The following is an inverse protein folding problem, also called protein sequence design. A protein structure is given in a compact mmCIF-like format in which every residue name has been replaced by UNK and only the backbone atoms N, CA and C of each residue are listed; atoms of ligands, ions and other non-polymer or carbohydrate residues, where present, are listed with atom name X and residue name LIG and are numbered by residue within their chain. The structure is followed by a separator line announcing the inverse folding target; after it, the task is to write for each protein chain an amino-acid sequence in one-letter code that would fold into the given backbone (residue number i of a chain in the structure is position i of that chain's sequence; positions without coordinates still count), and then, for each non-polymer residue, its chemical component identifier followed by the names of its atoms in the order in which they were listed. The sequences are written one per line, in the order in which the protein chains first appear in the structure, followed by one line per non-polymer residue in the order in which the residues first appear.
data_IF_270887449612
#
_entry.id   IF_270887449612
#
_cell.length_a   1.000
_cell.length_b   1.000
_cell.length_c   1.000
_cell.angle_alpha   90.00
_cell.angle_beta   90.00
_cell.angle_gamma   90.00
#
_symmetry.space_group_name_H-M   'P 1'
#
loop_
_entity.id
_entity.type
_entity.pdbx_description
1 polymer ?
#
# COMPACT_ATOMS: atom_id res chain seq x y z
N UNK A 1 -34.59 1.95 -30.14
CA UNK A 1 -33.36 2.01 -31.33
C UNK A 1 -32.68 3.27 -30.12
N UNK A 2 -31.46 2.78 -30.19
CA UNK A 2 -30.32 3.76 -29.33
C UNK A 2 -30.35 5.20 -30.16
N UNK A 3 -29.66 6.27 -29.05
CA UNK A 3 -29.32 7.82 -30.18
C UNK A 3 -28.04 7.85 -30.20
N UNK A 4 -27.59 8.02 -31.71
CA UNK A 4 -26.20 8.88 -31.60
C UNK A 4 -25.90 9.09 -30.92
N UNK A 5 -24.36 9.02 -30.47
CA UNK A 5 -23.44 9.77 -29.22
C UNK A 5 -22.82 11.02 -30.52
N UNK A 6 -23.34 11.03 -31.44
CA UNK A 6 -22.72 12.45 -32.17
C UNK A 6 -24.00 13.29 -32.42
N UNK A 7 -24.60 12.79 -33.13
CA UNK A 7 -25.92 14.11 -33.71
C UNK A 7 -27.11 13.86 -32.71
N UNK A 8 -27.47 12.94 -31.84
CA UNK A 8 -28.39 12.79 -30.54
C UNK A 8 -29.75 12.08 -31.42
N UNK A 9 -29.49 11.71 -32.79
CA UNK A 9 -30.71 11.44 -33.83
C UNK A 9 -30.89 9.58 -33.47
N UNK A 10 -32.45 9.46 -33.53
CA UNK A 10 -33.04 7.72 -33.12
C UNK A 10 -32.03 7.11 -34.22
N UNK A 11 -31.55 5.78 -34.34
CA UNK A 11 -30.91 5.28 -35.78
C UNK A 11 -31.35 3.36 -35.41
N UNK A 12 -31.67 3.30 -36.60
CA UNK A 12 -31.44 1.77 -36.33
C UNK A 12 -29.99 0.46 -36.51
N UNK A 13 -29.76 -0.12 -34.86
CA UNK A 13 -28.62 -0.40 -34.82
C UNK A 13 -28.03 -1.70 -35.99
N UNK A 14 -27.19 -1.48 -36.50
CA UNK A 14 -26.78 -3.00 -37.27
C UNK A 14 -25.95 -3.95 -36.91
N UNK A 15 -25.84 -3.62 -35.41
CA UNK A 15 -24.76 -4.73 -34.73
C UNK A 15 -25.34 -4.22 -33.16
N UNK A 16 -24.68 -4.84 -31.90
CA UNK A 16 -24.69 -4.96 -30.85
C UNK A 16 -23.97 -3.54 -30.63
N UNK A 17 -24.36 -3.32 -29.56
CA UNK A 17 -23.82 -1.64 -28.62
C UNK A 17 -23.46 -0.40 -29.75
N UNK A 18 -23.67 -0.44 -30.96
CA UNK A 18 -23.39 0.45 -31.98
C UNK A 18 -23.58 1.84 -31.55
N UNK A 19 -23.13 2.92 -31.17
CA UNK A 19 -23.13 4.17 -30.62
C UNK A 19 -23.42 5.03 -31.74
N UNK A 20 -23.03 5.12 -32.43
CA UNK A 20 -23.05 5.99 -33.56
C UNK A 20 -23.88 5.78 -34.92
N UNK A 21 -24.30 6.83 -35.58
CA UNK A 21 -25.35 6.01 -36.49
C UNK A 21 -24.34 5.55 -38.03
N UNK A 22 -23.76 6.82 -38.29
CA UNK A 22 -22.25 6.28 -39.31
C UNK A 22 -23.22 6.56 -40.64
N UNK A 23 -24.56 7.29 -40.92
CA UNK A 23 -24.95 8.27 -42.05
C UNK A 23 -24.71 8.85 -42.70
N UNK A 24 -23.84 10.11 -41.20
CA UNK A 24 -23.29 11.07 -41.25
C UNK A 24 -22.00 11.66 -41.34
N UNK A 25 -21.09 11.79 -42.41
CA UNK A 25 -19.46 12.73 -42.17
C UNK A 25 -19.07 12.58 -40.74
N UNK A 26 -19.62 13.72 -40.16
CA UNK A 26 -19.44 13.81 -38.70
C UNK A 26 -19.95 12.66 -37.95
N UNK A 27 -20.85 11.89 -38.01
CA UNK A 27 -21.01 11.20 -37.15
C UNK A 27 -20.18 9.95 -37.35
N UNK A 28 -19.52 10.09 -38.49
CA UNK A 28 -18.49 8.79 -39.38
C UNK A 28 -17.03 8.98 -38.51
N UNK A 29 -16.32 10.05 -38.41
CA UNK A 29 -15.55 11.13 -37.56
C UNK A 29 -15.85 10.71 -36.35
N UNK A 30 -16.62 10.89 -35.66
CA UNK A 30 -17.35 11.25 -34.36
C UNK A 30 -16.91 9.49 -33.75
N UNK A 31 -17.15 8.69 -34.53
CA UNK A 31 -17.08 7.13 -34.19
C UNK A 31 -15.19 6.79 -34.34
N UNK A 32 -14.82 7.53 -35.51
CA UNK A 32 -13.40 6.81 -35.75
C UNK A 32 -12.31 7.46 -34.49
N UNK A 33 -12.70 8.64 -33.70
CA UNK A 33 -12.00 9.25 -32.43
C UNK A 33 -12.64 8.83 -31.68
N UNK A 34 -13.88 8.58 -30.96
CA UNK A 34 -14.10 7.55 -30.07
C UNK A 34 -13.22 5.95 -29.77
N UNK A 35 -12.93 5.61 -31.50
CA UNK A 35 -12.90 4.17 -31.25
C UNK A 35 -10.97 3.93 -30.95
N UNK A 36 -10.38 5.25 -31.54
CA UNK A 36 -8.90 5.74 -31.36
C UNK A 36 -8.78 5.85 -29.68
N UNK A 37 -9.83 6.64 -29.11
CA UNK A 37 -9.51 6.95 -27.58
C UNK A 37 -9.36 5.61 -27.23
N UNK A 38 -11.26 4.67 -27.25
CA UNK A 38 -10.92 3.37 -26.36
C UNK A 38 -9.82 2.33 -26.84
N UNK A 39 -8.93 2.50 -28.04
CA UNK A 39 -7.95 1.47 -28.31
C UNK A 39 -6.84 2.62 -27.33
N UNK A 40 -6.46 3.41 -27.60
CA UNK A 40 -5.52 4.11 -26.47
C UNK A 40 -5.67 3.46 -24.79
N UNK A 41 -7.21 4.20 -24.77
CA UNK A 41 -7.03 3.64 -23.03
C UNK A 41 -7.06 2.31 -22.80
N UNK A 42 -7.56 1.14 -23.97
CA UNK A 42 -6.81 -0.36 -23.76
C UNK A 42 -5.46 -0.57 -23.62
N UNK A 43 -4.64 0.02 -24.64
CA UNK A 43 -3.30 -0.25 -24.53
C UNK A 43 -2.79 0.14 -23.00
N UNK A 44 -3.15 1.67 -23.03
CA UNK A 44 -2.76 2.06 -21.50
C UNK A 44 -2.51 0.95 -20.21
N UNK A 45 -3.91 0.75 -20.28
CA UNK A 45 -4.46 -0.45 -19.16
C UNK A 45 -3.45 -1.62 -19.61
N UNK A 46 -3.30 -2.29 -20.54
CA UNK A 46 -2.57 -3.05 -20.66
C UNK A 46 -1.09 -3.06 -20.05
N UNK A 47 -0.39 -2.09 -20.68
CA UNK A 47 0.60 -1.71 -20.51
C UNK A 47 1.37 -1.93 -19.28
N UNK A 48 0.16 -0.93 -18.38
CA UNK A 48 0.00 -0.38 -16.83
C UNK A 48 -0.06 -2.00 -16.19
N UNK A 49 -0.57 -3.10 -16.24
CA UNK A 49 -1.10 -4.70 -15.97
C UNK A 49 0.30 -4.91 -16.18
N UNK A 50 1.39 -4.80 -17.35
CA UNK A 50 2.66 -5.18 -17.52
C UNK A 50 3.57 -4.80 -16.43
N UNK A 51 3.68 -3.61 -15.79
CA UNK A 51 4.77 -3.18 -15.69
C UNK A 51 5.55 -3.35 -13.99
N UNK A 52 4.44 -4.33 -13.14
CA UNK A 52 4.81 -5.08 -12.23
C UNK A 52 5.58 -6.43 -12.27
N UNK A 53 5.84 -6.69 -13.64
CA UNK A 53 6.52 -8.00 -14.26
C UNK A 53 7.95 -7.17 -14.43
N UNK A 54 7.50 -5.78 -15.44
CA UNK A 54 9.06 -5.13 -16.04
C UNK A 54 9.48 -4.92 -14.71
N UNK A 55 8.94 -4.28 -13.41
CA UNK A 55 9.69 -3.54 -12.86
C UNK A 55 9.39 -4.28 -11.05
N UNK A 56 9.61 -5.42 -10.83
CA UNK A 56 9.63 -6.04 -10.00
C UNK A 56 10.35 -5.43 -8.45
N UNK A 57 10.95 -5.19 -8.70
CA UNK A 57 11.96 -4.67 -6.85
C UNK A 57 11.59 -3.21 -7.00
N UNK A 58 11.42 -2.33 -8.20
CA UNK A 58 10.73 -1.03 -7.64
C UNK A 58 9.52 -0.83 -7.27
N UNK A 59 8.00 -2.16 -7.78
CA UNK A 59 6.82 -2.40 -6.60
C UNK A 59 7.32 -2.83 -5.56
N UNK A 60 8.21 -3.54 -5.44
CA UNK A 60 8.43 -4.23 -3.66
C UNK A 60 8.77 -2.76 -2.84
N UNK A 61 9.48 -2.18 -3.55
CA UNK A 61 10.26 -0.49 -3.21
C UNK A 61 8.71 0.43 -2.50
N UNK A 62 7.68 0.44 -3.75
CA UNK A 62 6.66 0.92 -3.19
C UNK A 62 5.88 0.48 -2.22
N UNK A 63 5.73 -0.94 -2.45
CA UNK A 63 5.11 -1.10 -1.43
C UNK A 63 5.30 -1.49 -0.16
N UNK A 64 6.46 -1.29 0.33
CA UNK A 64 7.50 -1.13 1.50
C UNK A 64 7.23 0.18 2.05
N UNK A 65 7.05 1.22 1.25
CA UNK A 65 7.49 2.39 1.24
C UNK A 65 5.88 3.13 1.86
N UNK A 66 5.02 2.27 0.73
CA UNK A 66 3.45 2.54 1.77
C UNK A 66 3.08 1.56 3.04
N UNK A 67 3.99 0.78 3.43
CA UNK A 67 3.44 0.36 4.30
C UNK A 67 4.70 1.45 5.87
N UNK A 68 5.40 1.76 5.46
CA UNK A 68 6.11 2.75 6.60
C UNK A 68 5.25 3.42 6.92
N UNK A 69 4.56 4.13 5.81
CA UNK A 69 3.82 5.03 5.54
C UNK A 69 2.81 4.89 6.41
N UNK A 70 2.06 4.35 6.77
CA UNK A 70 1.32 3.36 7.31
C UNK A 70 1.10 3.31 8.57
N UNK A 71 2.21 2.09 8.96
CA UNK A 71 3.08 2.35 10.31
C UNK A 71 3.12 3.46 11.01
N UNK A 72 3.85 4.48 10.72
CA UNK A 72 3.99 5.74 11.56
C UNK A 72 2.24 7.04 11.16
N UNK A 73 1.50 6.31 10.25
CA UNK A 73 0.23 7.07 10.57
C UNK A 73 -0.12 6.43 12.25
N UNK A 74 -0.39 4.95 11.89
CA UNK A 74 -0.77 4.13 13.20
C UNK A 74 -0.54 4.86 14.37
N UNK A 75 0.93 5.14 14.13
CA UNK A 75 2.20 5.94 15.87
C UNK A 75 1.37 7.02 15.96
N UNK A 76 1.41 7.97 15.15
CA UNK A 76 1.20 9.15 15.40
C UNK A 76 -0.38 9.43 15.76
N UNK A 77 -1.53 8.81 15.08
CA UNK A 77 -2.92 9.07 15.71
C UNK A 77 -2.85 8.46 17.07
N UNK A 78 -2.15 7.56 17.53
CA UNK A 78 -2.11 7.00 18.69
C UNK A 78 -1.23 7.46 19.71
N UNK A 79 -0.93 8.89 19.37
CA UNK A 79 -0.05 10.07 19.96
C UNK A 79 1.31 9.41 20.51
N UNK A 80 2.31 8.73 20.15
CA UNK A 80 3.09 7.86 20.10
C UNK A 80 4.12 8.72 19.32
N UNK A 81 4.58 10.13 20.33
CA UNK A 81 5.38 10.90 19.66
C UNK A 81 6.69 10.43 20.64
N UNK A 82 7.43 9.59 20.58
CA UNK A 82 8.27 9.09 21.13
C UNK A 82 9.02 8.10 19.89
N UNK A 83 10.51 8.27 20.13
CA UNK A 83 10.97 7.33 19.18
C UNK A 83 11.43 5.33 20.20
N UNK A 84 10.83 4.48 19.30
CA UNK A 84 10.74 3.30 19.64
C UNK A 84 12.00 2.61 20.40
N UNK A 85 13.53 3.39 19.81
CA UNK A 85 14.51 3.10 20.58
C UNK A 85 15.12 3.34 21.30
N UNK A 86 15.30 4.84 21.29
CA UNK A 86 15.69 5.66 22.29
C UNK A 86 15.00 6.40 23.18
N UNK A 87 13.53 6.41 22.89
CA UNK A 87 12.49 7.33 23.90
C UNK A 87 12.69 8.92 23.61
N UNK A 88 13.40 9.56 23.18
CA UNK A 88 13.57 10.89 22.85
C UNK A 88 11.97 11.05 21.90
N UNK A 89 11.84 12.37 22.21
CA UNK A 89 11.10 13.23 21.28
C UNK A 89 11.44 12.77 20.00
N UNK A 90 9.99 12.54 19.04
CA UNK A 90 9.60 12.79 17.59
C UNK A 90 9.13 14.50 16.96
N UNK A 91 8.62 14.83 18.19
CA UNK A 91 7.77 16.24 17.81
C UNK A 91 9.15 17.29 17.13
N UNK A 92 8.75 18.13 16.15
CA UNK A 92 9.77 18.90 15.57
C UNK A 92 10.94 18.40 14.55
N UNK A 93 10.96 17.20 14.78
CA UNK A 93 11.93 15.77 13.82
C UNK A 93 11.35 16.45 12.55
N UNK A 94 12.42 16.80 11.54
CA UNK A 94 12.50 17.04 9.98
C UNK A 94 12.01 15.79 9.44
N UNK A 95 12.26 14.71 10.38
CA UNK A 95 12.45 13.03 9.05
C UNK A 95 12.09 12.14 10.40
N UNK A 96 11.06 11.60 10.60
CA UNK A 96 10.39 10.26 11.38
C UNK A 96 10.68 9.17 10.45
N UNK A 97 11.83 8.21 11.04
CA UNK A 97 11.57 6.45 9.57
C UNK A 97 10.49 5.78 10.60
N UNK A 98 10.46 4.84 9.34
CA UNK A 98 9.77 3.75 9.75
C UNK A 98 10.86 2.32 9.96
N UNK A 99 11.43 2.10 11.43
CA UNK A 99 12.43 1.31 11.96
C UNK A 99 11.83 0.07 11.85
N UNK A 100 12.78 -1.53 11.46
CA UNK A 100 12.14 -2.57 11.60
C UNK A 100 12.48 -3.14 12.91
N UNK A 101 11.97 -4.10 13.54
CA UNK A 101 12.57 -4.84 14.61
C UNK A 101 13.65 -6.01 13.90
N UNK A 102 12.92 -6.67 13.37
CA UNK A 102 13.14 -7.63 12.40
C UNK A 102 13.89 -7.26 10.83
N UNK A 103 14.76 -6.76 10.62
CA UNK A 103 15.72 -5.98 9.62
C UNK A 103 14.90 -6.87 8.14
N UNK A 104 14.62 -6.21 7.56
CA UNK A 104 13.85 -6.66 6.42
C UNK A 104 14.71 -6.82 4.61
N UNK A 105 16.18 -6.72 5.27
CA UNK A 105 17.09 -7.40 4.38
C UNK A 105 17.20 -8.87 4.62
N UNK A 106 17.17 -9.26 6.13
CA UNK A 106 17.40 -10.72 6.98
C UNK A 106 16.37 -11.42 6.52
N UNK A 107 15.44 -10.70 6.90
CA UNK A 107 13.90 -11.27 7.11
C UNK A 107 13.05 -10.71 6.13
N UNK A 108 13.27 -10.79 5.19
CA UNK A 108 11.74 -10.71 3.31
C UNK A 108 10.55 -10.90 3.73
N UNK A 109 10.39 -11.99 4.68
CA UNK A 109 9.02 -13.00 4.38
C UNK A 109 8.24 -12.33 5.62
N UNK A 110 8.58 -10.84 6.99
CA UNK A 110 7.72 -10.54 7.55
C UNK A 110 8.20 -8.61 7.68
N UNK A 111 9.11 -8.30 6.29
CA UNK A 111 9.41 -7.10 6.35
C UNK A 111 7.86 -6.21 5.47
N UNK A 112 6.72 -6.53 5.63
CA UNK A 112 5.53 -6.06 5.28
C UNK A 112 4.78 -6.29 6.31
N UNK A 113 4.81 -6.86 7.76
CA UNK A 113 3.84 -6.87 8.52
C UNK A 113 4.59 -5.35 9.23
N UNK A 114 2.84 -5.32 9.75
CA UNK A 114 2.75 -3.55 10.62
C UNK A 114 3.13 -4.11 11.95
N UNK A 115 3.24 -5.15 12.92
CA UNK A 115 3.93 -5.30 13.95
C UNK A 115 5.65 -5.25 13.93
N UNK A 116 6.07 -5.56 12.84
CA UNK A 116 7.85 -5.26 12.70
C UNK A 116 7.84 -4.01 12.70
N UNK A 117 7.46 -3.20 12.75
CA UNK A 117 7.18 -1.70 11.73
C UNK A 117 6.84 -0.51 13.12
N UNK A 118 7.87 0.21 13.50
CA UNK A 118 7.35 1.38 14.75
C UNK A 118 8.20 2.36 14.34
N UNK A 119 7.46 3.77 14.35
CA UNK A 119 8.15 5.33 14.53
C UNK A 119 9.82 4.95 15.24
N UNK A 120 10.96 5.77 14.42
CA UNK A 120 12.08 6.14 15.20
C UNK A 120 12.92 7.34 14.41
N UNK A 121 13.70 7.55 15.56
CA UNK A 121 14.48 8.89 15.02
C UNK A 121 14.93 7.94 13.50
N UNK A 122 15.58 8.98 12.40
CA UNK A 122 16.50 7.97 11.23
C UNK A 122 18.02 7.99 12.01
N UNK A 123 18.72 8.71 13.26
CA UNK A 123 19.59 8.42 13.58
C UNK A 123 19.69 6.87 13.97
N UNK A 124 18.73 6.72 15.04
CA UNK A 124 18.86 5.33 15.81
C UNK A 124 17.98 4.07 14.50
N UNK A 125 17.47 4.63 13.31
CA UNK A 125 17.20 3.62 12.47
C UNK A 125 18.23 3.24 12.11
N UNK A 126 19.30 3.78 11.26
CA UNK A 126 20.44 3.89 10.51
C UNK A 126 21.78 3.38 11.28
N UNK A 127 22.31 4.07 12.51
CA UNK A 127 23.62 4.30 12.95
C UNK A 127 23.59 3.71 14.20
N UNK A 128 22.60 3.23 15.19
CA UNK A 128 22.67 2.41 16.05
C UNK A 128 23.01 1.25 15.80
N UNK A 129 23.94 0.31 16.64
CA UNK A 129 24.90 -0.72 17.00
C UNK A 129 23.67 -1.50 18.02
N UNK A 130 23.23 -1.02 18.97
CA UNK A 130 22.18 -1.47 19.80
C UNK A 130 20.89 -1.07 19.65
N UNK A 131 20.41 -1.25 18.52
CA UNK A 131 19.13 -0.64 18.07
C UNK A 131 17.92 -1.80 18.44
N UNK A 132 18.45 -2.70 18.39
CA UNK A 132 17.42 -4.28 18.81
C UNK A 132 17.42 -4.00 19.99
N UNK A 133 18.29 -3.79 21.08
CA UNK A 133 18.18 -3.90 22.53
C UNK A 133 17.17 -2.73 22.87
N UNK A 134 17.27 -1.61 22.51
CA UNK A 134 16.52 -0.16 22.73
C UNK A 134 15.07 -0.50 22.36
N UNK A 135 15.00 -0.75 20.80
CA UNK A 135 13.91 -1.26 20.45
C UNK A 135 13.27 -2.17 21.08
N UNK A 136 13.47 -2.80 21.75
CA UNK A 136 12.87 -3.83 22.47
C UNK A 136 12.29 -3.41 23.73
N UNK A 137 13.50 -2.38 24.06
CA UNK A 137 12.85 -1.94 25.21
C UNK A 137 11.53 -1.19 25.53
N UNK A 138 11.84 -0.65 24.42
CA UNK A 138 10.67 0.59 24.13
C UNK A 138 9.30 0.17 23.72
N UNK A 139 8.93 -1.17 22.72
CA UNK A 139 8.18 -2.27 22.55
C UNK A 139 7.55 -3.05 24.05
N UNK A 140 8.45 -3.14 25.04
CA UNK A 140 8.00 -3.75 26.20
C UNK A 140 6.81 -2.30 27.08
N UNK A 141 7.80 -0.88 27.29
CA UNK A 141 6.96 -0.18 27.65
C UNK A 141 5.99 0.13 26.84
N UNK A 142 5.78 0.39 25.82
CA UNK A 142 4.84 1.20 25.04
C UNK A 142 3.74 -0.02 24.94
N UNK A 143 3.90 -1.07 25.13
CA UNK A 143 2.73 -2.36 25.02
C UNK A 143 2.63 -3.33 25.85
N UNK A 144 3.52 -4.35 26.12
CA UNK A 144 4.08 -5.34 26.83
C UNK A 144 4.90 -6.20 26.28
N UNK A 145 5.61 -6.67 27.88
CA UNK A 145 6.18 -7.87 27.27
C UNK A 145 5.45 -9.28 26.39
N UNK A 146 4.41 -9.65 26.79
CA UNK A 146 3.45 -10.45 25.74
C UNK A 146 3.64 -10.09 24.57
N UNK A 147 3.53 -9.11 23.95
CA UNK A 147 3.06 -7.92 22.65
C UNK A 147 4.83 -8.41 22.24
N UNK A 148 5.88 -8.26 22.93
CA UNK A 148 6.92 -8.31 22.42
C UNK A 148 7.77 -9.91 21.75
N UNK A 149 6.80 -10.81 23.19
CA UNK A 149 7.20 -12.21 22.75
C UNK A 149 6.25 -12.71 21.42
N UNK A 150 5.14 -12.05 21.06
CA UNK A 150 4.51 -12.32 19.85
C UNK A 150 5.25 -11.63 18.74
N UNK A 151 5.94 -10.65 18.52
CA UNK A 151 6.79 -10.12 17.76
C UNK A 151 8.00 -10.95 17.60
N UNK A 152 8.59 -11.64 18.55
CA UNK A 152 9.79 -12.72 18.53
C UNK A 152 9.20 -13.48 17.83
N UNK A 153 7.78 -14.40 17.63
CA UNK A 153 7.84 -15.35 16.70
C UNK A 153 7.34 -15.07 15.44
N UNK A 154 7.32 -13.66 15.13
CA UNK A 154 6.89 -13.85 13.78
C UNK A 154 7.62 -14.45 12.54
N UNK A 155 8.88 -14.37 12.77
CA UNK A 155 10.01 -14.88 11.94
C UNK A 155 9.80 -16.29 11.44
N UNK A 156 9.57 -16.95 12.84
CA UNK A 156 9.09 -18.64 12.77
C UNK A 156 7.72 -18.56 12.05
N UNK A 157 6.67 -18.06 12.20
CA UNK A 157 5.22 -18.35 12.34
C UNK A 157 4.66 -17.84 10.52
N UNK A 158 6.19 -17.17 10.23
CA UNK A 158 5.21 -16.61 8.57
C UNK A 158 7.04 -16.89 7.34
N UNK A 159 7.56 -17.74 7.70
CA UNK A 159 9.07 -18.22 7.61
C UNK A 159 8.66 -18.33 5.88
N UNK A 160 7.62 -18.68 5.23
CA UNK A 160 7.58 -19.56 4.09
C UNK A 160 6.60 -18.46 2.92
N UNK A 161 6.18 -17.02 3.65
CA UNK A 161 5.78 -16.33 2.70
C UNK A 161 6.31 -15.60 1.81
N UNK A 162 5.86 -15.76 0.33
CA UNK A 162 6.33 -15.22 -0.50
C UNK A 162 5.39 -14.14 -1.45
N UNK A 163 5.69 -13.54 -1.70
CA UNK A 163 4.77 -12.75 -2.85
C UNK A 163 5.26 -12.90 -4.31
N UNK A 164 4.56 -12.69 -5.11
CA UNK A 164 4.46 -13.11 -6.92
C UNK A 164 4.11 -11.38 -6.98
N UNK A 165 5.01 -10.93 -8.16
CA UNK A 165 4.92 -9.81 -8.73
C UNK A 165 3.54 -9.11 -8.95
N UNK A 166 2.87 -10.03 -8.99
CA UNK A 166 1.05 -9.54 -9.14
C UNK A 166 0.45 -9.16 -7.82
N UNK A 167 0.37 -10.27 -7.04
CA UNK A 167 -0.34 -9.75 -5.41
C UNK A 167 1.07 -8.62 -4.69
N UNK A 168 2.23 -8.48 -5.03
CA UNK A 168 2.91 -6.68 -5.00
C UNK A 168 2.08 -5.52 -5.02
N UNK A 169 2.07 -6.27 -6.25
CA UNK A 169 0.68 -4.64 -6.69
C UNK A 169 -0.50 -4.86 -6.77
N UNK A 170 -1.32 -6.06 -6.41
CA UNK A 170 -2.63 -5.95 -5.60
C UNK A 170 -2.47 -5.12 -3.82
N UNK A 171 -1.74 -5.75 -3.27
CA UNK A 171 -1.01 -5.16 -2.08
C UNK A 171 -0.59 -3.64 -1.88
N UNK A 172 -0.12 -3.54 -2.71
CA UNK A 172 0.20 -1.80 -3.07
C UNK A 172 -0.66 -0.74 -3.17
N UNK A 173 -1.59 -1.50 -4.05
CA UNK A 173 -3.25 -0.89 -4.18
C UNK A 173 -3.99 -0.98 -2.58
N UNK A 174 -4.41 -1.96 -2.31
CA UNK A 174 -4.70 -2.03 -0.79
C UNK A 174 -3.95 -1.08 -0.23
N UNK A 175 -3.04 -0.69 0.23
CA UNK A 175 -2.28 -0.19 0.91
C UNK A 175 -2.33 1.30 0.80
N UNK A 176 -2.06 1.62 -0.35
CA UNK A 176 -2.39 3.41 -1.03
C UNK A 176 -3.87 3.89 -0.45
N UNK A 177 -4.77 2.78 -0.73
CA UNK A 177 -5.95 3.19 -0.47
C UNK A 177 -6.36 3.25 0.99
N UNK A 178 -5.91 2.37 2.20
CA UNK A 178 -5.67 2.51 3.62
C UNK A 178 -4.90 3.44 3.95
N UNK A 179 -4.07 4.05 2.97
CA UNK A 179 -3.40 5.71 3.47
C UNK A 179 -3.75 6.94 3.17
N UNK A 180 -5.42 6.41 2.07
CA UNK A 180 -5.63 7.89 1.54
C UNK A 180 -6.78 8.01 2.71
N UNK A 181 -7.40 7.24 3.02
CA UNK A 181 -8.56 6.73 3.54
C UNK A 181 -8.60 6.81 5.20
N UNK A 182 -7.40 6.44 5.68
CA UNK A 182 -6.66 6.09 7.44
C UNK A 182 -7.29 6.92 8.23
N UNK A 183 -8.02 8.09 7.82
CA UNK A 183 -8.48 9.03 9.30
C UNK A 183 -10.15 8.54 9.31
N UNK A 184 -10.60 7.58 8.37
CA UNK A 184 -11.94 7.47 8.48
C UNK A 184 -11.60 5.94 9.40
N UNK A 185 -10.46 5.44 9.88
CA UNK A 185 -10.45 4.66 10.72
C UNK A 185 -10.18 5.11 12.21
N UNK A 186 -10.65 3.69 13.69
CA UNK A 186 -10.82 4.23 14.94
C UNK A 186 -10.25 3.06 15.08
N UNK A 187 -9.60 2.87 16.19
CA UNK A 187 -8.87 1.98 16.67
C UNK A 187 -8.47 2.16 18.20
N UNK A 188 -8.74 1.25 19.26
CA UNK A 188 -8.52 1.25 20.55
C UNK A 188 -7.25 1.23 20.80
N UNK A 189 -6.14 0.68 20.24
CA UNK A 189 -4.74 0.58 20.71
C UNK A 189 -3.86 0.43 19.21
N UNK A 190 -2.59 0.33 19.63
CA UNK A 190 -1.79 0.32 18.50
C UNK A 190 -1.81 -1.23 17.64
N UNK A 191 -2.01 -2.16 18.85
CA UNK A 191 -1.90 -3.74 18.62
C UNK A 191 -3.38 -3.94 17.45
N UNK A 192 -4.58 -3.78 18.44
CA UNK A 192 -5.58 -3.99 17.46
C UNK A 192 -5.61 -2.63 16.15
N UNK A 193 -5.13 -1.97 16.08
CA UNK A 193 -4.52 -1.37 14.58
C UNK A 193 -3.70 -2.01 13.74
N UNK A 194 -2.86 -2.48 14.04
CA UNK A 194 -1.98 -3.49 13.38
C UNK A 194 -2.76 -4.66 12.83
N UNK A 195 -3.44 -5.36 13.84
CA UNK A 195 -3.55 -6.31 13.50
C UNK A 195 -4.69 -6.67 12.29
N UNK A 196 -5.51 -5.49 12.71
CA UNK A 196 -6.88 -4.62 11.21
C UNK A 196 -6.21 -4.29 10.13
N UNK A 197 -5.29 -3.89 9.48
CA UNK A 197 -4.59 -3.27 8.52
C UNK A 197 -3.96 -4.18 8.07
N UNK A 198 -3.26 -5.40 9.04
CA UNK A 198 -2.32 -6.47 8.45
C UNK A 198 -3.78 -7.15 7.72
N UNK A 199 -4.76 -8.03 8.78
CA UNK A 199 -5.70 -8.44 7.78
C UNK A 199 -6.16 -7.96 6.97
N UNK A 200 -6.84 -6.56 6.93
CA UNK A 200 -7.14 -5.94 5.64
C UNK A 200 -6.40 -6.01 4.33
N UNK A 201 -4.78 -5.92 4.53
CA UNK A 201 -3.82 -6.21 3.63
C UNK A 201 -3.96 -7.61 3.05
N UNK A 202 -3.98 -8.54 3.96
CA UNK A 202 -3.54 -10.10 3.39
C UNK A 202 -2.69 -10.72 3.14
N UNK A 203 -1.58 -9.97 4.19
CA UNK A 203 -0.38 -11.17 3.46
C UNK A 203 -0.31 -12.20 4.56
N UNK A 204 -0.80 -11.98 5.79
CA UNK A 204 0.07 -12.53 7.17
C UNK A 204 -1.60 -13.02 7.97
N UNK A 205 -2.49 -13.51 6.64
CA UNK A 205 -3.65 -13.98 7.38
C UNK A 205 -3.23 -15.85 7.67
#
# INVERSE_FOLDING_TARGET
MPRCKCCKIKFKAKYFNQKFCLEKDECLLAHVEYSKEQQLKRNRKERKAKLPELYPKKYRGYLQDEINKLARKIDAKLGHTTCIDCGKTLIGIPQVDAAHFYNSKNHGNIRYNLHNVHSAKSDCNKYSDNHKVGYRAGIIERYSQAYMDRIDGLDLKYKDIKLTNKEVAEKLAIVRKLNRDFETFEFDNGISARDCFNMIIGIYN
#
